data_IF_726784235637
#
_entry.id   IF_726784235637
#
_cell.length_a   1.000
_cell.length_b   1.000
_cell.length_c   1.000
_cell.angle_alpha   90.00
_cell.angle_beta   90.00
_cell.angle_gamma   90.00
#
_symmetry.space_group_name_H-M   'P 1'
#
loop_
_entity.id
_entity.type
_entity.pdbx_description
1 polymer ?
#
# COMPACT_ATOMS: atom_id res chain seq x y z
N UNK A 1 32.14 40.83 2.86
CA UNK A 1 30.63 41.52 2.71
C UNK A 1 30.53 41.36 0.77
N UNK A 2 29.12 41.39 0.37
CA UNK A 2 28.73 41.03 -0.60
C UNK A 2 28.42 42.90 -1.41
N UNK A 3 28.85 43.07 -2.54
CA UNK A 3 28.92 44.04 -3.16
C UNK A 3 27.55 44.95 -3.18
N UNK A 4 26.44 43.93 -3.17
CA UNK A 4 25.07 44.45 -3.33
C UNK A 4 24.66 44.79 -1.97
N UNK A 5 25.20 44.34 -0.31
CA UNK A 5 25.02 44.40 0.89
C UNK A 5 25.68 45.96 1.00
N UNK A 6 26.86 46.06 0.47
CA UNK A 6 27.61 47.29 1.05
C UNK A 6 26.52 49.31 -0.03
N UNK A 7 26.16 48.90 -1.44
CA UNK A 7 25.56 49.34 -1.73
C UNK A 7 23.97 49.60 -1.24
N UNK A 8 23.24 48.92 -0.64
CA UNK A 8 22.35 49.10 0.33
C UNK A 8 22.73 49.60 1.83
N UNK A 9 23.81 49.67 2.33
CA UNK A 9 24.24 49.94 3.45
C UNK A 9 24.35 51.56 3.40
N UNK A 10 25.07 51.99 1.60
CA UNK A 10 25.21 53.49 1.27
C UNK A 10 23.85 54.10 1.52
N UNK A 11 23.00 53.52 0.86
CA UNK A 11 21.76 54.42 0.59
C UNK A 11 21.13 54.38 1.59
N UNK A 12 20.78 53.01 2.93
CA UNK A 12 20.10 53.03 4.21
C UNK A 12 20.70 54.30 4.93
N UNK A 13 22.46 54.46 4.43
CA UNK A 13 22.74 55.67 5.80
C UNK A 13 22.44 56.98 5.53
N UNK A 14 22.59 57.37 3.73
CA UNK A 14 22.08 58.53 3.31
C UNK A 14 20.57 58.52 3.21
N UNK A 15 20.16 57.81 3.63
CA UNK A 15 18.26 58.24 3.92
C UNK A 15 18.39 58.39 5.56
N UNK A 16 19.18 57.80 6.13
CA UNK A 16 18.35 57.88 7.78
C UNK A 16 19.92 59.27 8.23
N UNK A 17 20.97 59.71 7.25
CA UNK A 17 21.49 61.45 7.56
C UNK A 17 20.09 62.30 7.24
N UNK A 18 19.75 61.77 6.08
CA UNK A 18 18.94 63.02 5.54
C UNK A 18 17.23 63.34 6.69
N UNK A 19 16.97 61.71 6.82
CA UNK A 19 16.01 61.98 8.32
C UNK A 19 15.88 62.53 9.46
N UNK A 20 17.21 62.19 9.71
CA UNK A 20 17.75 63.13 10.80
C UNK A 20 18.10 64.39 10.87
N UNK A 21 18.48 64.51 9.88
CA UNK A 21 18.85 66.52 9.65
C UNK A 21 17.29 66.72 9.45
N UNK A 22 16.37 66.53 8.61
CA UNK A 22 15.10 66.93 8.50
C UNK A 22 14.29 67.06 10.28
N UNK A 23 14.01 65.71 10.93
CA UNK A 23 13.96 66.20 12.37
C UNK A 23 15.05 67.29 13.08
N UNK A 24 15.88 67.32 12.98
CA UNK A 24 16.80 68.57 13.58
C UNK A 24 16.39 69.82 13.11
N UNK A 25 16.09 69.98 12.03
CA UNK A 25 15.86 70.91 11.39
C UNK A 25 14.27 71.49 11.77
N UNK A 26 13.37 70.66 12.03
CA UNK A 26 11.98 70.80 12.53
C UNK A 26 12.29 71.29 14.03
N UNK A 27 12.94 70.66 14.54
CA UNK A 27 13.61 70.76 15.96
C UNK A 27 14.18 72.27 16.41
N UNK A 28 14.77 72.67 15.72
CA UNK A 28 15.74 73.74 15.57
C UNK A 28 14.68 75.03 14.51
N UNK A 29 13.99 74.72 13.43
CA UNK A 29 12.80 75.40 13.59
C UNK A 29 11.93 75.63 14.37
N UNK A 30 11.05 75.48 15.34
CA UNK A 30 10.74 75.50 16.45
C UNK A 30 11.73 76.62 17.45
N UNK A 31 12.73 76.60 17.10
CA UNK A 31 13.48 77.52 17.94
C UNK A 31 14.36 78.93 17.67
N UNK A 32 13.89 78.68 16.31
CA UNK A 32 14.64 79.85 15.35
C UNK A 32 13.81 80.93 14.56
N UNK A 33 13.59 81.92 14.97
CA UNK A 33 12.94 82.96 14.26
C UNK A 33 14.12 83.80 14.33
N UNK A 34 15.49 84.07 13.68
CA UNK A 34 16.20 85.22 13.23
C UNK A 34 17.56 84.24 12.86
N UNK A 35 17.75 84.48 11.45
CA UNK A 35 19.24 84.06 10.88
C UNK A 35 19.70 83.16 10.07
N UNK A 36 20.14 83.14 8.77
CA UNK A 36 20.81 82.18 8.27
C UNK A 36 20.73 80.97 7.53
N UNK A 37 19.89 80.65 6.77
CA UNK A 37 19.63 79.39 5.71
C UNK A 37 21.12 79.19 4.53
N UNK A 38 22.58 79.45 5.46
CA UNK A 38 23.54 78.82 4.96
C UNK A 38 24.48 78.07 5.80
N UNK A 39 24.55 76.42 6.18
CA UNK A 39 25.76 76.21 6.50
C UNK A 39 25.09 74.84 6.31
N UNK A 40 26.24 73.98 5.89
CA UNK A 40 26.42 72.27 5.40
C UNK A 40 26.08 71.98 6.70
N UNK A 41 25.15 71.10 6.56
CA UNK A 41 24.99 69.54 7.38
C UNK A 41 24.98 70.31 8.88
N UNK A 42 23.63 70.38 9.74
CA UNK A 42 23.63 70.34 11.07
C UNK A 42 23.80 69.24 11.95
N UNK A 43 24.58 67.79 11.01
CA UNK A 43 24.75 67.22 11.76
C UNK A 43 26.46 66.81 12.18
N UNK A 44 27.11 67.42 13.33
CA UNK A 44 28.23 66.70 13.08
C UNK A 44 28.70 65.80 12.71
N UNK A 45 30.47 65.57 12.09
CA UNK A 45 31.03 64.22 11.45
C UNK A 45 30.81 63.16 12.53
N UNK A 46 31.21 63.49 13.91
CA UNK A 46 30.66 62.25 14.41
C UNK A 46 29.46 61.78 14.83
N UNK A 47 28.24 62.39 15.05
CA UNK A 47 27.48 61.69 14.38
C UNK A 47 26.82 61.52 13.23
N UNK A 48 27.22 61.53 11.80
CA UNK A 48 27.15 60.63 10.84
C UNK A 48 27.73 59.61 10.94
N UNK A 49 28.92 59.61 11.49
CA UNK A 49 29.90 58.71 11.53
C UNK A 49 29.09 57.39 13.01
N UNK A 50 28.56 58.26 13.66
CA UNK A 50 28.27 56.89 14.81
C UNK A 50 26.84 56.28 13.54
N UNK A 51 25.41 57.00 12.82
CA UNK A 51 24.51 56.91 12.48
C UNK A 51 24.97 55.71 11.44
N UNK A 52 26.41 56.13 10.89
CA UNK A 52 26.73 55.35 9.77
C UNK A 52 27.17 53.68 10.74
N UNK A 53 27.46 53.31 11.36
CA UNK A 53 28.03 52.42 12.34
C UNK A 53 26.90 51.81 12.89
N UNK A 54 25.86 52.56 13.37
CA UNK A 54 24.49 51.65 14.27
C UNK A 54 24.19 50.81 12.87
N UNK A 55 23.46 51.60 11.57
CA UNK A 55 22.98 51.05 10.34
C UNK A 55 24.07 50.19 9.37
N UNK A 56 25.14 50.26 9.54
CA UNK A 56 25.95 48.83 9.30
C UNK A 56 25.82 47.87 10.14
N UNK A 57 25.78 47.91 11.42
CA UNK A 57 25.87 46.84 12.94
C UNK A 57 24.00 46.23 12.21
N UNK A 58 23.19 47.23 12.20
CA UNK A 58 21.67 46.89 12.19
C UNK A 58 21.69 45.89 10.83
N UNK A 59 21.88 46.20 9.77
CA UNK A 59 22.09 45.64 8.27
C UNK A 59 22.84 44.48 8.36
N UNK A 60 24.18 44.17 9.09
CA UNK A 60 25.00 42.76 9.14
C UNK A 60 24.24 41.93 9.98
N UNK A 61 23.35 42.56 10.97
CA UNK A 61 23.05 41.83 11.94
C UNK A 61 21.50 40.83 11.20
N UNK A 62 20.98 41.80 10.31
CA UNK A 62 19.76 41.60 9.42
C UNK A 62 20.40 40.36 8.49
N UNK A 63 21.39 40.81 7.90
CA UNK A 63 22.10 39.75 6.79
C UNK A 63 22.14 38.44 7.50
N UNK A 64 22.73 38.69 8.32
CA UNK A 64 23.16 37.41 9.33
C UNK A 64 21.88 36.34 9.68
N UNK A 65 20.98 37.02 10.13
CA UNK A 65 19.62 36.56 10.67
C UNK A 65 18.68 36.25 9.34
N UNK A 66 18.84 36.63 8.39
CA UNK A 66 18.57 36.36 6.77
C UNK A 66 19.53 34.91 6.60
N UNK A 67 20.57 34.59 6.56
CA UNK A 67 21.57 33.57 6.07
C UNK A 67 21.08 32.42 7.38
N UNK A 68 20.89 33.06 8.50
CA UNK A 68 20.68 31.70 9.44
C UNK A 68 19.08 31.03 9.50
N UNK A 69 18.66 31.87 8.91
CA UNK A 69 16.96 31.81 8.65
C UNK A 69 16.74 30.53 6.94
N UNK A 70 17.49 30.71 5.91
CA UNK A 70 17.73 30.43 5.15
C UNK A 70 18.54 28.86 5.20
N UNK A 71 19.83 29.03 5.97
CA UNK A 71 20.05 27.71 6.40
C UNK A 71 19.23 26.60 7.16
N UNK A 72 18.51 27.10 8.02
CA UNK A 72 17.96 26.46 8.88
C UNK A 72 16.59 25.86 8.08
N UNK A 73 15.95 26.86 7.12
CA UNK A 73 14.92 26.08 5.97
C UNK A 73 15.72 25.06 5.09
N UNK A 74 16.52 25.40 5.09
CA UNK A 74 17.57 24.02 4.01
C UNK A 74 17.36 23.01 5.06
N UNK A 75 17.91 23.02 5.79
CA UNK A 75 18.35 22.13 6.80
C UNK A 75 16.93 21.46 7.29
N UNK A 76 15.54 21.83 7.59
CA UNK A 76 14.52 21.49 7.59
C UNK A 76 13.87 20.94 6.53
N UNK A 77 13.82 21.31 5.21
CA UNK A 77 14.30 20.99 4.24
C UNK A 77 14.65 19.06 3.70
N UNK A 78 15.49 19.35 3.99
CA UNK A 78 16.86 18.18 4.49
C UNK A 78 15.80 17.22 4.91
N UNK A 79 15.92 17.42 6.62
CA UNK A 79 15.81 16.63 7.13
C UNK A 79 13.84 15.93 6.75
N UNK A 80 13.43 17.35 6.48
CA UNK A 80 11.79 16.28 5.89
C UNK A 80 11.76 15.23 4.90
N UNK A 81 12.61 15.34 3.89
CA UNK A 81 12.95 14.78 2.25
C UNK A 81 13.58 13.01 3.22
N UNK A 82 14.35 13.10 4.08
CA UNK A 82 15.00 12.04 4.66
C UNK A 82 14.37 11.27 5.43
N UNK A 83 13.50 11.80 6.36
CA UNK A 83 12.12 11.28 7.00
C UNK A 83 11.52 10.63 6.21
N UNK A 84 11.01 11.44 4.76
CA UNK A 84 10.11 10.63 4.03
C UNK A 84 10.45 10.03 3.31
N UNK A 85 12.19 9.36 2.73
CA UNK A 85 12.23 8.57 1.74
C UNK A 85 12.88 7.40 2.93
N UNK A 86 13.00 7.62 4.04
CA UNK A 86 13.32 6.40 4.89
C UNK A 86 11.48 5.35 5.39
N UNK A 87 10.96 6.80 5.52
CA UNK A 87 9.24 5.76 5.78
C UNK A 87 9.25 5.13 4.49
N UNK A 88 9.59 5.87 2.89
CA UNK A 88 8.90 5.15 1.94
C UNK A 88 9.67 3.40 2.06
N UNK A 89 10.82 3.42 1.90
CA UNK A 89 11.10 2.24 2.45
C UNK A 89 11.11 0.88 3.30
N UNK A 90 10.71 1.17 4.25
CA UNK A 90 10.21 0.79 5.24
C UNK A 90 8.74 0.12 4.89
N UNK A 91 8.17 1.16 4.75
CA UNK A 91 6.65 0.65 4.13
C UNK A 91 6.77 -0.19 2.86
N UNK A 92 7.99 -0.23 1.34
CA UNK A 92 7.99 -0.91 0.78
C UNK A 92 8.14 -2.47 1.11
N UNK A 93 8.92 -2.55 1.82
CA UNK A 93 9.54 -3.91 2.77
C UNK A 93 8.63 -4.90 3.10
N UNK A 94 7.66 -3.71 4.05
CA UNK A 94 7.03 -4.52 4.41
C UNK A 94 5.75 -5.00 3.76
N UNK A 95 5.31 -4.24 2.62
CA UNK A 95 3.90 -4.41 1.58
C UNK A 95 5.03 -5.98 0.66
N UNK A 96 6.02 -5.70 0.38
CA UNK A 96 6.70 -7.00 0.19
C UNK A 96 6.53 -8.42 0.86
N UNK A 97 7.18 -8.16 2.09
CA UNK A 97 6.66 -9.30 3.17
C UNK A 97 5.40 -9.51 3.18
N UNK A 98 4.07 -9.07 3.29
CA UNK A 98 2.89 -9.31 3.08
C UNK A 98 2.46 -9.86 2.12
N UNK A 99 3.20 -9.52 0.62
CA UNK A 99 2.76 -10.13 -0.54
C UNK A 99 3.33 -11.37 -0.91
N UNK A 100 4.31 -11.94 -0.43
CA UNK A 100 5.21 -13.06 -0.38
C UNK A 100 4.40 -13.97 0.48
N UNK A 101 3.76 -13.52 1.63
CA UNK A 101 2.86 -13.85 2.44
C UNK A 101 1.97 -14.66 1.65
N UNK A 102 0.60 -13.66 1.34
CA UNK A 102 -0.06 -13.78 0.19
C UNK A 102 0.51 -14.82 -1.11
N UNK A 103 1.14 -14.83 -1.46
CA UNK A 103 1.51 -15.96 -2.49
C UNK A 103 2.13 -17.38 -1.71
N UNK A 104 2.79 -17.47 -0.70
CA UNK A 104 2.98 -18.55 0.44
C UNK A 104 1.48 -19.26 0.39
N UNK A 105 0.63 -18.62 1.26
CA UNK A 105 -1.01 -18.91 1.50
C UNK A 105 -2.02 -19.49 -0.24
N UNK A 106 -1.34 -18.74 -1.16
CA UNK A 106 -2.09 -19.15 -2.59
C UNK A 106 -1.29 -20.51 -2.88
N UNK A 107 0.33 -20.38 -2.40
CA UNK A 107 0.74 -22.19 -2.97
C UNK A 107 -0.17 -23.60 -2.21
N UNK A 108 -0.16 -22.89 -0.79
CA UNK A 108 -0.75 -23.97 -0.24
C UNK A 108 -2.50 -24.51 -0.49
N UNK A 109 -2.91 -23.32 -0.85
CA UNK A 109 -4.36 -23.53 -1.48
C UNK A 109 -4.40 -24.62 -3.11
N UNK A 110 -3.07 -23.90 -3.91
CA UNK A 110 -2.43 -24.93 -4.97
C UNK A 110 -2.46 -26.23 -4.74
N UNK A 111 -1.68 -26.61 -3.36
CA UNK A 111 -1.20 -27.79 -3.11
C UNK A 111 -2.29 -28.56 -2.77
N UNK A 112 -3.33 -28.26 -2.11
CA UNK A 112 -4.34 -29.05 -1.61
C UNK A 112 -5.60 -29.54 -2.42
N UNK A 113 -5.58 -28.25 -3.78
CA UNK A 113 -6.61 -28.29 -4.31
C UNK A 113 -5.73 -29.80 -5.87
N UNK A 114 -4.34 -29.60 -5.84
CA UNK A 114 -3.64 -30.79 -6.97
C UNK A 114 -3.82 -32.23 -6.16
N UNK A 115 -3.38 -32.25 -4.43
CA UNK A 115 -4.07 -33.42 -4.09
C UNK A 115 -5.55 -33.77 -4.78
N UNK A 116 -6.64 -33.08 -4.54
CA UNK A 116 -7.80 -33.49 -4.72
C UNK A 116 -7.85 -34.39 -6.24
N UNK A 117 -7.49 -33.41 -7.15
CA UNK A 117 -6.89 -33.71 -8.41
C UNK A 117 -6.18 -34.85 -8.65
N UNK A 118 -5.01 -35.23 -8.18
CA UNK A 118 -4.38 -36.64 -8.31
C UNK A 118 -5.04 -38.01 -7.66
N UNK A 119 -6.08 -37.78 -6.49
CA UNK A 119 -6.42 -38.95 -6.15
C UNK A 119 -8.27 -39.26 -7.55
N UNK A 120 -8.34 -38.33 -8.38
CA UNK A 120 -9.74 -38.10 -8.96
C UNK A 120 -9.30 -39.02 -10.22
N UNK A 121 -8.08 -40.06 -10.73
CA UNK A 121 -8.11 -40.97 -11.51
C UNK A 121 -8.40 -42.26 -10.94
N UNK A 122 -7.16 -42.72 -9.53
CA UNK A 122 -7.52 -43.91 -8.54
C UNK A 122 -9.17 -43.79 -8.32
N UNK A 123 -10.12 -42.97 -8.05
CA UNK A 123 -11.54 -42.87 -7.91
C UNK A 123 -12.14 -43.61 -9.15
N UNK A 124 -12.08 -42.67 -10.02
CA UNK A 124 -12.22 -43.19 -11.56
C UNK A 124 -11.97 -44.38 -11.75
N UNK A 125 -11.09 -45.46 -11.80
CA UNK A 125 -10.49 -46.77 -12.00
C UNK A 125 -11.57 -47.93 -11.01
N UNK A 126 -11.40 -47.40 -9.54
CA UNK A 126 -12.43 -48.36 -8.94
C UNK A 126 -13.76 -47.90 -9.15
N UNK A 127 -14.22 -47.22 -9.09
CA UNK A 127 -15.52 -47.35 -9.84
C UNK A 127 -15.54 -47.67 -11.20
N UNK A 128 -14.22 -48.02 -12.18
CA UNK A 128 -14.81 -48.57 -13.57
C UNK A 128 -15.22 -50.16 -13.01
N UNK A 129 -14.04 -50.27 -11.76
CA UNK A 129 -13.77 -52.12 -12.00
C UNK A 129 -15.20 -52.64 -11.52
N UNK A 130 -16.38 -51.62 -11.15
CA UNK A 130 -17.38 -52.49 -10.57
C UNK A 130 -19.23 -51.55 -11.54
N UNK A 131 -18.53 -50.29 -12.10
CA UNK A 131 -19.98 -49.71 -12.69
C UNK A 131 -19.71 -49.44 -13.78
N UNK A 132 -18.90 -50.33 -15.15
CA UNK A 132 -18.72 -49.81 -16.36
C UNK A 132 -20.09 -49.45 -16.64
N UNK A 133 -21.10 -49.79 -16.93
CA UNK A 133 -22.27 -49.46 -17.57
C UNK A 133 -22.35 -47.60 -17.37
N UNK A 134 -21.79 -47.38 -16.00
CA UNK A 134 -22.30 -45.28 -15.63
C UNK A 134 -21.01 -44.79 -16.42
N UNK A 135 -20.79 -44.92 -17.93
CA UNK A 135 -20.33 -44.17 -18.49
C UNK A 135 -20.17 -42.49 -18.26
N UNK A 136 -21.51 -41.96 -18.12
CA UNK A 136 -21.81 -40.97 -18.13
C UNK A 136 -21.61 -39.94 -17.03
N UNK A 137 -21.26 -40.53 -15.73
CA UNK A 137 -20.48 -40.47 -14.36
C UNK A 137 -19.29 -40.16 -14.76
N UNK A 138 -18.73 -41.23 -15.51
CA UNK A 138 -17.24 -41.13 -15.58
C UNK A 138 -16.69 -39.98 -16.61
N UNK A 139 -17.35 -39.93 -17.39
CA UNK A 139 -16.89 -39.06 -18.09
C UNK A 139 -17.42 -37.42 -17.34
N UNK A 140 -18.07 -37.24 -16.85
CA UNK A 140 -18.20 -35.78 -16.36
C UNK A 140 -17.75 -35.93 -15.29
N UNK A 141 -16.89 -36.35 -14.51
CA UNK A 141 -15.92 -36.88 -13.05
C UNK A 141 -14.86 -36.66 -14.06
N UNK A 142 -14.60 -36.81 -15.37
CA UNK A 142 -12.64 -36.54 -16.03
C UNK A 142 -12.89 -35.23 -16.78
N UNK A 143 -14.12 -34.76 -17.22
CA UNK A 143 -14.27 -33.58 -17.41
C UNK A 143 -14.20 -32.24 -16.52
N UNK A 144 -14.77 -32.64 -15.24
CA UNK A 144 -15.14 -31.83 -14.25
C UNK A 144 -13.79 -31.53 -13.61
N UNK A 145 -12.78 -32.69 -13.91
CA UNK A 145 -11.21 -33.16 -13.37
C UNK A 145 -10.10 -31.91 -14.56
N UNK A 146 -10.83 -32.53 -15.78
CA UNK A 146 -10.14 -31.92 -16.65
C UNK A 146 -10.13 -29.84 -16.65
N UNK A 147 -11.07 -29.56 -16.27
CA UNK A 147 -11.66 -28.35 -16.35
C UNK A 147 -10.72 -27.63 -15.26
N UNK A 148 -11.04 -28.52 -13.37
CA UNK A 148 -10.72 -28.03 -12.45
C UNK A 148 -8.87 -27.66 -12.38
N UNK A 149 -8.14 -28.58 -13.50
CA UNK A 149 -6.79 -29.06 -13.55
C UNK A 149 -6.21 -27.83 -14.44
N UNK A 150 -6.88 -27.37 -15.39
CA UNK A 150 -7.12 -26.34 -16.47
C UNK A 150 -6.56 -24.89 -15.65
N UNK A 151 -7.37 -24.76 -14.34
CA UNK A 151 -7.51 -23.40 -13.68
C UNK A 151 -6.45 -23.37 -12.31
N UNK A 152 -5.90 -24.49 -12.42
CA UNK A 152 -4.49 -24.90 -11.42
C UNK A 152 -3.69 -23.78 -11.43
N UNK A 153 -3.30 -23.52 -12.33
CA UNK A 153 -1.74 -22.65 -12.26
C UNK A 153 -1.97 -21.55 -12.33
N UNK A 154 -2.73 -20.81 -12.34
CA UNK A 154 -3.09 -19.35 -11.89
C UNK A 154 -1.82 -18.67 -10.83
N UNK A 155 -0.93 -17.47 -11.64
CA UNK A 155 -0.40 -16.61 -10.67
C UNK A 155 -0.78 -16.11 -9.73
N UNK A 156 -0.10 -16.24 -8.84
CA UNK A 156 -0.42 -15.26 -7.52
C UNK A 156 -0.41 -13.55 -7.52
N UNK A 157 0.65 -13.50 -9.12
CA UNK A 157 0.37 -12.05 -9.07
C UNK A 157 -0.63 -11.81 -10.15
N UNK A 158 -1.36 -12.82 -10.68
CA UNK A 158 -2.53 -12.48 -11.58
C UNK A 158 -3.92 -12.86 -11.04
N UNK A 159 -3.95 -12.49 -9.70
CA UNK A 159 -5.17 -12.75 -8.49
C UNK A 159 -6.10 -11.78 -8.52
N UNK A 160 -6.58 -11.18 -9.79
CA UNK A 160 -7.77 -10.71 -9.72
C UNK A 160 -8.44 -11.58 -9.60
N UNK A 161 -10.03 -10.27 -9.29
CA UNK A 161 -11.52 -11.35 -9.02
C UNK A 161 -12.18 -12.74 -10.14
N UNK A 162 -11.93 -11.95 -11.55
CA UNK A 162 -12.13 -12.36 -12.43
C UNK A 162 -11.52 -13.81 -12.46
N UNK A 163 -9.90 -13.76 -12.56
CA UNK A 163 -9.18 -15.23 -12.58
C UNK A 163 -9.88 -16.14 -10.87
N UNK A 164 -10.01 -15.50 -9.71
CA UNK A 164 -10.31 -16.33 -8.38
C UNK A 164 -11.70 -16.68 -8.79
N UNK A 165 -12.62 -16.26 -9.11
CA UNK A 165 -14.19 -16.49 -9.83
C UNK A 165 -14.28 -18.09 -10.87
N UNK A 166 -13.25 -17.56 -12.05
CA UNK A 166 -13.13 -18.80 -13.07
C UNK A 166 -12.67 -20.20 -12.02
N UNK A 167 -11.12 -20.18 -11.00
CA UNK A 167 -10.90 -21.10 -10.54
C UNK A 167 -12.25 -21.62 -9.43
N UNK A 168 -12.69 -20.77 -8.78
CA UNK A 168 -14.05 -21.30 -7.69
C UNK A 168 -14.76 -21.80 -8.48
N UNK A 169 -15.32 -21.66 -9.79
CA UNK A 169 -16.10 -21.76 -10.95
C UNK A 169 -15.97 -23.42 -10.74
N UNK A 170 -14.69 -23.49 -11.46
CA UNK A 170 -13.99 -25.23 -11.78
C UNK A 170 -13.97 -25.59 -10.67
N UNK A 171 -13.60 -25.40 -9.69
CA UNK A 171 -13.32 -26.13 -8.64
C UNK A 171 -14.66 -26.83 -7.90
N UNK A 172 -15.97 -25.99 -7.42
CA UNK A 172 -16.84 -26.17 -7.83
C UNK A 172 -18.20 -27.44 -8.09
N UNK A 173 -17.21 -27.25 -9.39
CA UNK A 173 -17.94 -28.01 -10.86
C UNK A 173 -17.58 -29.74 -9.94
N UNK A 174 -16.64 -29.68 -10.06
CA UNK A 174 -15.74 -30.88 -9.52
C UNK A 174 -15.86 -31.63 -8.63
N UNK A 175 -16.60 -30.65 -7.13
CA UNK A 175 -17.21 -30.71 -5.89
C UNK A 175 -18.60 -31.58 -5.92
N UNK A 176 -19.22 -30.93 -7.21
CA UNK A 176 -20.38 -31.53 -7.71
C UNK A 176 -20.56 -32.59 -8.09
N UNK A 177 -19.69 -33.08 -9.15
CA UNK A 177 -19.65 -34.01 -9.95
C UNK A 177 -19.30 -35.25 -8.84
N UNK A 178 -18.18 -35.03 -7.80
CA UNK A 178 -18.15 -36.00 -6.84
C UNK A 178 -19.42 -35.99 -5.62
N UNK A 179 -20.12 -35.28 -5.69
CA UNK A 179 -21.04 -35.57 -4.86
C UNK A 179 -22.30 -36.50 -5.38
N UNK A 180 -22.26 -36.23 -6.80
CA UNK A 180 -23.33 -37.32 -7.59
C UNK A 180 -22.76 -38.44 -7.58
N UNK A 181 -21.46 -38.68 -7.86
CA UNK A 181 -20.69 -39.67 -7.67
C UNK A 181 -21.23 -40.50 -6.27
N UNK A 182 -21.31 -39.74 -4.85
CA UNK A 182 -21.39 -40.40 -3.98
C UNK A 182 -22.71 -40.98 -3.99
N UNK A 183 -23.76 -39.90 -4.72
CA UNK A 183 -25.28 -40.69 -4.42
C UNK A 183 -25.38 -42.50 -5.61
N UNK A 184 -24.73 -42.36 -6.61
CA UNK A 184 -24.68 -43.40 -7.38
C UNK A 184 -24.23 -44.85 -6.20
N UNK A 185 -23.07 -44.42 -6.15
CA UNK A 185 -22.45 -45.31 -4.85
C UNK A 185 -23.38 -45.65 -4.10
N UNK A 186 -24.41 -45.22 -3.05
CA UNK A 186 -25.25 -45.77 -2.54
C UNK A 186 -26.61 -46.92 -3.32
N UNK A 187 -26.73 -46.60 -4.57
CA UNK A 187 -27.15 -47.41 -5.55
C UNK A 187 -26.51 -48.75 -5.65
N UNK A 188 -24.98 -49.22 -5.27
CA UNK A 188 -23.82 -50.04 -5.95
C UNK A 188 -23.44 -50.62 -4.79
N UNK A 189 -23.89 -51.71 -3.96
CA UNK A 189 -23.04 -51.88 -2.77
C UNK A 189 -21.86 -52.50 -2.69
N UNK A 190 -20.92 -53.73 -3.75
CA UNK A 190 -20.37 -53.59 -4.13
C UNK A 190 -19.04 -52.46 -4.02
N UNK A 191 -19.34 -51.54 -4.70
CA UNK A 191 -18.46 -50.09 -4.44
C UNK A 191 -18.55 -49.54 -3.24
N UNK A 192 -19.85 -49.75 -2.33
CA UNK A 192 -20.09 -49.10 -1.02
C UNK A 192 -19.21 -49.36 0.01
N UNK A 193 -19.06 -51.29 -0.57
CA UNK A 193 -17.91 -52.12 0.83
C UNK A 193 -16.66 -52.04 0.42
N UNK A 194 -16.35 -51.75 -0.76
CA UNK A 194 -14.47 -51.80 -1.48
C UNK A 194 -13.88 -50.72 -0.51
N UNK A 195 -12.89 -51.32 -0.16
CA UNK A 195 -12.01 -50.37 0.79
C UNK A 195 -10.73 -49.36 0.48
N UNK A 196 -10.81 -49.70 -0.89
CA UNK A 196 -9.79 -48.68 -1.75
C UNK A 196 -10.94 -47.17 -1.56
N UNK A 197 -12.47 -47.29 -2.68
CA UNK A 197 -13.34 -46.51 -2.89
C UNK A 197 -13.37 -45.96 -1.24
N UNK A 198 -13.73 -46.25 0.24
CA UNK A 198 -13.88 -45.92 0.94
C UNK A 198 -12.48 -45.26 1.57
N UNK A 199 -11.26 -45.44 1.43
CA UNK A 199 -9.94 -44.74 1.70
C UNK A 199 -10.02 -43.43 0.49
N UNK A 200 -10.22 -43.47 -0.88
CA UNK A 200 -10.48 -42.50 -1.81
C UNK A 200 -11.10 -41.76 -1.13
N UNK A 201 -12.93 -42.45 -0.62
CA UNK A 201 -13.35 -40.79 -0.08
C UNK A 201 -13.19 -40.44 1.19
N UNK A 202 -12.32 -40.86 2.34
CA UNK A 202 -11.88 -40.32 3.24
C UNK A 202 -10.90 -39.39 2.85
N UNK A 203 -10.03 -39.54 1.88
CA UNK A 203 -8.94 -38.93 1.21
C UNK A 203 -9.59 -37.50 0.68
N UNK A 204 -10.37 -37.50 -0.06
CA UNK A 204 -11.12 -36.57 -0.52
C UNK A 204 -12.15 -35.51 0.63
N UNK A 205 -12.66 -36.01 1.21
CA UNK A 205 -13.10 -35.39 2.46
C UNK A 205 -11.84 -34.48 3.35
N UNK A 206 -10.85 -35.21 3.42
CA UNK A 206 -9.63 -34.72 3.97
C UNK A 206 -9.23 -33.55 3.12
N UNK A 207 -9.03 -33.86 1.96
CA UNK A 207 -8.76 -32.71 0.67
C UNK A 207 -9.25 -31.67 1.24
N UNK A 208 -11.30 -31.82 0.83
CA UNK A 208 -12.22 -30.53 0.55
C UNK A 208 -12.05 -29.45 2.47
N UNK A 209 -11.77 -30.61 3.31
CA UNK A 209 -11.62 -30.28 4.86
C UNK A 209 -10.57 -28.85 5.08
N UNK A 210 -9.52 -29.43 4.20
CA UNK A 210 -8.38 -28.55 4.35
C UNK A 210 -8.41 -27.55 3.54
N UNK A 211 -8.91 -27.53 1.85
CA UNK A 211 -9.27 -26.66 1.22
C UNK A 211 -10.01 -25.32 1.57
N UNK A 212 -11.09 -25.68 2.89
CA UNK A 212 -11.83 -24.27 3.06
C UNK A 212 -10.90 -23.70 4.07
N UNK A 213 -10.16 -24.67 4.98
CA UNK A 213 -8.90 -23.80 5.95
C UNK A 213 -7.82 -22.94 5.68
N UNK A 214 -7.36 -23.84 3.93
CA UNK A 214 -5.99 -22.66 3.48
C UNK A 214 -6.98 -21.60 2.59
N UNK A 215 -8.12 -21.96 2.07
CA UNK A 215 -9.13 -20.49 1.84
C UNK A 215 -9.03 -19.26 2.44
N UNK A 216 -9.35 -19.70 4.03
CA UNK A 216 -10.15 -19.04 5.14
C UNK A 216 -8.24 -18.26 5.17
N UNK A 217 -7.57 -18.68 5.54
CA UNK A 217 -5.93 -18.78 6.10
C UNK A 217 -5.34 -17.74 4.34
N UNK A 218 -5.52 -18.71 3.26
CA UNK A 218 -5.41 -16.91 2.01
C UNK A 218 -6.33 -15.72 2.16
N UNK A 219 -7.58 -15.70 2.55
CA UNK A 219 -8.45 -14.57 2.80
C UNK A 219 -7.76 -13.98 4.27
N UNK A 220 -7.01 -14.24 4.92
CA UNK A 220 -6.72 -13.51 5.95
C UNK A 220 -5.56 -13.09 5.58
N UNK A 221 -4.61 -13.39 5.16
CA UNK A 221 -3.41 -12.82 4.60
C UNK A 221 -3.23 -11.70 3.42
N UNK A 222 -4.09 -12.34 2.80
CA UNK A 222 -5.42 -11.26 1.75
C UNK A 222 -5.88 -9.96 2.65
N UNK A 223 -6.66 -10.33 3.70
CA UNK A 223 -7.01 -8.79 4.10
C UNK A 223 -6.18 -8.09 4.79
N UNK A 224 -4.74 -8.59 5.47
CA UNK A 224 -3.21 -8.17 6.14
C UNK A 224 -3.15 -7.01 4.53
N UNK A 225 -2.85 -7.53 4.06
CA UNK A 225 -2.36 -7.09 2.42
C UNK A 225 -2.90 -5.88 2.27
N UNK A 226 -4.17 -6.07 1.91
CA UNK A 226 -4.92 -5.22 1.69
C UNK A 226 -5.27 -3.81 2.41
N UNK A 227 -5.38 -4.41 3.63
CA UNK A 227 -5.78 -3.36 4.57
C UNK A 227 -4.44 -2.29 5.07
N UNK A 228 -3.29 -3.12 4.87
CA UNK A 228 -2.06 -2.39 5.07
C UNK A 228 -1.42 -1.20 4.00
N UNK A 229 -1.90 -1.38 2.34
CA UNK A 229 -1.78 -0.85 1.22
C UNK A 229 -2.69 0.17 1.26
N UNK A 230 -4.35 -0.15 1.93
CA UNK A 230 -5.24 0.88 1.61
C UNK A 230 -5.06 2.04 2.60
N UNK A 231 -4.22 2.13 3.77
CA UNK A 231 -4.42 2.85 4.86
C UNK A 231 -3.49 4.67 4.56
N UNK A 232 -3.67 5.07 4.78
CA UNK A 232 -2.90 6.58 4.71
C UNK A 232 -1.73 6.52 5.42
N UNK A 233 -0.56 6.74 5.51
CA UNK A 233 0.47 6.94 3.80
C UNK A 233 0.54 5.95 3.37
N UNK A 234 0.32 4.94 3.69
CA UNK A 234 0.83 3.45 2.88
C UNK A 234 0.46 3.51 1.27
N UNK A 235 -1.48 3.98 1.16
CA UNK A 235 -1.80 4.04 -0.16
C UNK A 235 -1.02 4.75 -0.85
N UNK A 236 -0.15 5.80 -1.12
CA UNK A 236 0.83 6.72 -1.57
C UNK A 236 1.74 5.90 -1.96
N UNK A 237 2.65 4.91 -1.07
CA UNK A 237 3.87 4.54 -1.36
C UNK A 237 3.17 2.85 -2.27
N UNK A 238 2.01 2.43 -1.75
CA UNK A 238 1.18 1.30 -2.77
C UNK A 238 1.25 1.91 -4.11
N UNK A 239 0.29 2.83 -4.36
CA UNK A 239 0.10 3.35 -5.86
C UNK A 239 1.59 3.58 -6.31
N UNK A 240 2.67 4.18 -5.86
CA UNK A 240 3.48 4.38 -6.52
C UNK A 240 4.65 3.71 -6.94
N UNK A 241 4.23 2.17 -6.36
CA UNK A 241 5.60 0.72 -6.65
C UNK A 241 4.38 0.09 -7.11
N UNK A 242 3.19 0.68 -7.69
CA UNK A 242 2.38 -0.17 -8.16
C UNK A 242 1.90 -1.54 -7.72
N UNK A 243 1.36 -1.74 -5.85
CA UNK A 243 1.11 -2.80 -5.09
C UNK A 243 -0.56 -2.47 -5.06
N UNK A 244 -1.09 -3.33 -6.29
CA UNK A 244 -2.50 -3.72 -6.47
C UNK A 244 -3.09 -4.34 -5.14
N UNK A 245 -4.36 -3.85 -4.67
CA UNK A 245 -5.41 -4.90 -3.88
C UNK A 245 -5.35 -6.55 -4.68
N UNK A 246 -5.75 -7.58 -4.11
CA UNK A 246 -5.66 -8.73 -4.32
C UNK A 246 -7.01 -9.11 -3.79
N UNK A 247 -7.65 -9.96 -4.70
CA UNK A 247 -9.20 -10.57 -4.44
C UNK A 247 -9.24 -11.99 -3.30
N UNK A 248 -10.48 -12.15 -2.75
CA UNK A 248 -10.81 -13.02 -1.94
C UNK A 248 -11.39 -14.40 -2.64
N UNK A 249 -11.06 -15.41 -1.96
CA UNK A 249 -12.39 -16.44 -2.12
C UNK A 249 -13.50 -15.80 -1.23
N UNK A 250 -14.63 -15.97 -2.46
CA UNK A 250 -15.90 -15.88 -1.64
C UNK A 250 -16.85 -16.90 -0.81
N UNK A 251 -17.84 -16.69 -0.05
CA UNK A 251 -18.21 -18.20 0.36
C UNK A 251 -18.74 -18.54 -0.64
N UNK A 252 -19.22 -19.59 -0.44
CA UNK A 252 -19.99 -20.74 -1.60
C UNK A 252 -21.37 -20.41 -1.48
N UNK A 253 -21.72 -20.06 -2.70
CA UNK A 253 -22.92 -19.78 -3.08
C UNK A 253 -24.36 -20.27 -2.10
N UNK A 254 -25.26 -20.05 -1.71
CA UNK A 254 -26.24 -20.81 -0.60
C UNK A 254 -25.47 -21.06 1.15
N UNK A 255 -24.22 -20.88 1.48
CA UNK A 255 -23.56 -20.41 2.46
C UNK A 255 -24.60 -19.40 3.68
N UNK A 256 -25.58 -18.47 3.09
CA UNK A 256 -26.25 -17.12 3.34
C UNK A 256 -27.59 -18.17 3.97
N UNK A 257 -27.98 -19.34 3.35
CA UNK A 257 -29.38 -20.28 4.21
C UNK A 257 -28.52 -21.36 5.06
N UNK A 258 -28.85 -21.21 6.35
CA UNK A 258 -28.57 -21.96 7.57
C UNK A 258 -29.80 -22.83 7.03
N UNK A 259 -29.47 -24.29 7.24
CA UNK A 259 -29.76 -25.77 7.11
C UNK A 259 -31.38 -25.96 8.07
N UNK A 260 -32.70 -25.69 7.54
CA UNK A 260 -33.75 -26.09 8.47
C UNK A 260 -33.63 -27.11 8.95
N UNK A 261 -33.19 -27.60 10.71
CA UNK A 261 -33.08 -28.75 11.07
C UNK A 261 -34.68 -28.48 11.65
N UNK A 262 -35.10 -29.13 11.00
CA UNK A 262 -36.36 -30.14 11.63
C UNK A 262 -36.09 -31.70 12.12
N UNK A 263 -36.41 -31.26 13.51
CA UNK A 263 -36.50 -32.77 13.96
C UNK A 263 -37.88 -33.69 14.03
#
# INVERSE_FOLDING_TARGET
MSKHLEEKIQNEIQQRVFEEEEKKHQREGDLASHEALSEVSGLSPQEIEQIAKNVRQEMLQQEQARKKFVRNSIIAGIVIIVLFTGTLMFQYNHIVSLNEEVQTKWGQVENVYQRRLDLIPNLVNTVKAYAEHEKELIQMLTDARAQAGGVLNLSAESLDMQALQQFQAAQNQLSSALQRMMVLVEDNPNIKADQNFLALQAQLEGSENRIAVERKRFNEAVQAYNSYIKRFPRNITAGLFGFNQKAYFQADAGAEKAPNVTF
#
